data_IF_438170945170
#
_entry.id   IF_438170945170
#
_cell.length_a   1.000
_cell.length_b   1.000
_cell.length_c   1.000
_cell.angle_alpha   90.00
_cell.angle_beta   90.00
_cell.angle_gamma   90.00
#
_symmetry.space_group_name_H-M   'P 1'
#
loop_
_entity.id
_entity.type
_entity.pdbx_description
1 polymer ?
#
# COMPACT_ATOMS: atom_id res chain seq x y z
N UNK A 1 -1.83 -33.48 7.24
CA UNK A 1 -1.93 -32.16 7.87
C UNK A 1 -2.15 -31.17 6.50
N UNK A 2 -3.45 -30.83 6.67
CA UNK A 2 -3.83 -29.53 6.02
C UNK A 2 -2.82 -28.35 6.10
N UNK A 3 -2.16 -27.55 4.74
CA UNK A 3 -1.09 -26.85 4.76
C UNK A 3 -1.88 -25.32 5.29
N UNK A 4 -1.22 -25.12 6.49
CA UNK A 4 -1.81 -23.52 6.72
C UNK A 4 -2.08 -22.61 6.10
N UNK A 5 -3.32 -21.91 4.98
CA UNK A 5 -2.97 -21.05 3.86
C UNK A 5 -2.41 -19.51 4.57
N UNK A 6 -1.49 -19.55 3.20
CA UNK A 6 -0.37 -18.15 3.54
C UNK A 6 -1.61 -17.10 3.08
N UNK A 7 -1.66 -15.70 4.32
CA UNK A 7 -2.53 -14.66 3.75
C UNK A 7 -2.29 -13.74 2.14
N UNK A 8 -2.76 -13.54 1.60
CA UNK A 8 -2.42 -12.59 0.71
C UNK A 8 -2.58 -10.56 1.46
N UNK A 9 -1.93 -10.23 0.56
CA UNK A 9 -1.18 -8.95 0.98
C UNK A 9 -2.03 -8.18 0.31
N UNK A 10 -2.71 -7.24 0.48
CA UNK A 10 -3.69 -6.42 -0.71
C UNK A 10 -3.28 -4.91 -0.21
N UNK A 11 -2.85 -3.92 -1.04
CA UNK A 11 -2.45 -2.58 -0.99
C UNK A 11 -3.77 -1.42 -1.56
N UNK A 12 -4.30 -1.12 -1.06
CA UNK A 12 -5.35 -0.13 -2.25
C UNK A 12 -4.27 1.54 -2.09
N UNK A 13 -4.31 2.06 -3.18
CA UNK A 13 -3.44 3.16 -3.34
C UNK A 13 -4.27 4.14 -2.88
N UNK A 14 -3.71 5.41 -2.25
CA UNK A 14 -3.56 6.87 -1.79
C UNK A 14 -4.62 7.23 -2.78
N UNK A 15 -4.70 7.49 -4.63
CA UNK A 15 -4.87 7.76 -5.69
C UNK A 15 -6.36 7.01 -6.18
N UNK A 16 -6.38 5.89 -5.46
CA UNK A 16 -7.69 5.25 -6.03
C UNK A 16 -8.73 5.35 -4.58
N UNK A 17 -8.12 5.40 -3.88
CA UNK A 17 -9.12 6.13 -1.99
C UNK A 17 -9.61 7.55 -1.64
N UNK A 18 -8.91 8.58 -2.30
CA UNK A 18 -9.20 9.65 -2.35
C UNK A 18 -9.22 10.44 -3.63
N UNK A 19 -9.34 11.81 -3.31
CA UNK A 19 -9.39 12.68 -4.29
C UNK A 19 -7.88 13.64 -4.44
N UNK A 20 -7.35 13.50 -5.59
CA UNK A 20 -5.48 14.15 -5.12
C UNK A 20 -5.97 15.54 -4.80
N UNK A 21 -7.13 16.12 -6.20
CA UNK A 21 -7.10 17.85 -6.37
C UNK A 21 -8.20 18.08 -4.91
N UNK A 22 -8.07 17.57 -3.47
CA UNK A 22 -8.83 17.99 -2.67
C UNK A 22 -8.52 17.20 -1.29
N UNK A 23 -7.63 18.11 -0.21
CA UNK A 23 -7.54 17.78 0.90
C UNK A 23 -8.59 17.33 1.41
N UNK A 24 -8.46 16.30 1.90
CA UNK A 24 -9.51 15.02 3.41
C UNK A 24 -10.36 14.94 2.47
N UNK A 25 -10.56 14.11 0.96
CA UNK A 25 -11.80 13.90 0.52
C UNK A 25 -11.07 12.55 0.29
N UNK A 26 -12.60 11.55 0.63
CA UNK A 26 -12.23 10.31 0.10
C UNK A 26 -12.93 10.12 -1.15
N UNK A 27 -12.51 9.17 -1.69
CA UNK A 27 -13.01 8.97 -3.09
C UNK A 27 -14.24 7.45 -2.62
N UNK A 28 -15.45 8.34 -1.89
CA UNK A 28 -16.58 7.35 -1.65
C UNK A 28 -16.89 6.20 -2.44
N UNK A 29 -17.57 6.37 -4.08
CA UNK A 29 -17.65 5.52 -5.02
C UNK A 29 -16.54 4.60 -4.91
N UNK A 30 -15.31 4.74 -4.90
CA UNK A 30 -14.15 3.63 -5.30
C UNK A 30 -13.98 3.24 -4.15
N UNK A 31 -14.13 3.29 -2.76
CA UNK A 31 -13.97 2.96 -1.46
C UNK A 31 -15.55 1.83 -1.52
N UNK A 32 -16.09 1.81 -1.56
CA UNK A 32 -17.93 1.14 -1.77
C UNK A 32 -17.74 -0.07 -2.47
N UNK A 33 -17.12 0.79 -3.85
CA UNK A 33 -16.73 -0.57 -5.14
C UNK A 33 -15.97 -1.69 -4.53
N UNK A 34 -14.86 -1.28 -4.22
CA UNK A 34 -13.96 -1.69 -3.61
C UNK A 34 -13.71 -3.00 -2.53
N UNK A 35 -14.60 -2.31 -1.68
CA UNK A 35 -15.11 -2.80 -0.32
C UNK A 35 -16.23 -4.58 -1.20
N UNK A 36 -17.35 -3.64 -1.67
CA UNK A 36 -17.70 -4.79 -2.38
C UNK A 36 -17.36 -6.17 -3.07
N UNK A 37 -16.16 -5.84 -4.19
CA UNK A 37 -15.55 -7.06 -4.67
C UNK A 37 -14.02 -7.78 -3.70
N UNK A 38 -13.73 -6.80 -2.57
CA UNK A 38 -13.63 -7.56 -1.55
C UNK A 38 -14.04 -8.96 -0.88
N UNK A 39 -15.25 -8.32 -0.62
CA UNK A 39 -16.04 -8.69 -0.09
C UNK A 39 -16.61 -10.13 -0.61
N UNK A 40 -16.99 -10.20 -1.79
CA UNK A 40 -17.27 -11.13 -2.79
C UNK A 40 -15.66 -12.02 -3.17
N UNK A 41 -15.18 -11.34 -3.19
CA UNK A 41 -13.63 -12.60 -3.04
C UNK A 41 -13.46 -13.68 -1.84
N UNK A 42 -13.94 -13.01 -1.39
CA UNK A 42 -13.87 -14.52 0.04
C UNK A 42 -12.73 -15.10 0.27
N UNK A 43 -11.65 -14.09 0.08
CA UNK A 43 -10.45 -14.67 0.09
C UNK A 43 -9.82 -14.87 1.98
N UNK A 44 -9.69 -16.21 2.82
CA UNK A 44 -9.63 -16.79 3.46
C UNK A 44 -8.83 -16.24 4.45
N UNK A 45 -7.37 -15.61 4.46
CA UNK A 45 -6.32 -14.95 5.16
C UNK A 45 -6.14 -13.34 3.90
N UNK A 46 -6.38 -12.43 4.69
CA UNK A 46 -6.19 -11.17 4.19
C UNK A 46 -5.93 -9.69 4.87
N UNK A 47 -4.84 -9.40 4.72
CA UNK A 47 -4.20 -8.52 5.44
C UNK A 47 -4.70 -6.87 4.30
N UNK A 48 -5.29 -5.88 4.83
CA UNK A 48 -5.27 -5.06 3.85
C UNK A 48 -4.37 -3.57 4.26
N UNK A 49 -4.05 -3.20 3.54
CA UNK A 49 -2.85 -1.69 3.85
C UNK A 49 -3.36 -0.87 2.61
N UNK A 50 -3.20 0.18 3.30
CA UNK A 50 -3.72 1.52 2.28
C UNK A 50 -2.95 2.83 2.23
N UNK A 51 -2.73 3.95 1.17
CA UNK A 51 -2.30 4.65 1.30
C UNK A 51 -2.82 6.16 1.68
N UNK A 52 -2.24 7.56 2.19
CA UNK A 52 -2.26 8.21 2.60
C UNK A 52 -3.44 9.07 1.71
N UNK A 53 -3.21 8.95 0.13
CA UNK A 53 -3.67 10.06 -0.72
C UNK A 53 -3.59 11.33 -0.05
N UNK A 54 -4.83 12.12 -0.70
CA UNK A 54 -5.30 13.53 -0.23
C UNK A 54 -5.23 14.01 1.59
N UNK A 55 -5.48 12.41 2.34
CA UNK A 55 -5.08 12.96 3.57
C UNK A 55 -4.35 12.92 4.54
N UNK A 56 -3.20 12.03 3.91
CA UNK A 56 -1.42 12.07 4.50
C UNK A 56 -0.49 13.07 3.87
N UNK A 57 -0.57 12.75 2.65
CA UNK A 57 0.53 13.61 2.14
C UNK A 57 0.72 15.17 2.12
N UNK A 58 -0.52 16.09 1.90
CA UNK A 58 -0.59 17.08 1.55
C UNK A 58 0.19 17.61 3.45
N UNK A 59 -0.58 17.03 4.95
CA UNK A 59 0.01 17.40 5.95
C UNK A 59 1.36 16.61 6.30
N UNK A 60 1.35 15.58 6.14
CA UNK A 60 3.32 15.44 6.21
C UNK A 60 4.22 16.44 5.35
N UNK A 61 3.71 16.73 4.14
CA UNK A 61 4.58 17.63 3.54
C UNK A 61 4.68 19.36 4.49
N UNK A 62 3.28 19.76 4.65
CA UNK A 62 3.47 21.24 5.19
C UNK A 62 4.29 21.08 6.61
N UNK A 63 4.28 19.96 7.10
CA UNK A 63 4.45 19.85 8.61
C UNK A 63 6.29 19.19 8.36
N UNK A 64 7.13 19.05 6.92
CA UNK A 64 8.10 18.11 7.10
C UNK A 64 8.21 17.32 7.67
N UNK A 65 7.18 16.61 8.08
CA UNK A 65 7.62 14.80 8.91
C UNK A 65 8.21 14.47 8.77
N UNK A 66 9.11 14.21 7.47
CA UNK A 66 9.95 13.30 6.61
C UNK A 66 11.39 13.56 7.18
N UNK A 67 11.57 14.69 7.41
CA UNK A 67 12.83 15.40 8.22
C UNK A 67 12.88 15.34 9.62
N UNK A 68 12.18 14.50 10.16
CA UNK A 68 11.97 14.56 11.74
C UNK A 68 12.31 15.44 12.86
N UNK A 69 11.74 15.33 13.87
CA UNK A 69 11.91 16.26 14.93
C UNK A 69 12.80 17.47 15.28
N UNK A 70 12.05 18.62 14.45
CA UNK A 70 13.50 20.15 14.69
C UNK A 70 12.48 20.97 15.73
N UNK A 71 11.06 20.74 15.76
CA UNK A 71 10.63 22.14 16.31
C UNK A 71 8.88 21.17 16.57
N UNK A 72 8.42 22.33 18.29
CA UNK A 72 7.06 21.68 18.46
C UNK A 72 5.74 22.03 17.62
N UNK A 73 5.88 22.66 16.55
CA UNK A 73 4.84 23.00 15.34
C UNK A 73 4.82 21.61 14.67
N UNK A 74 5.82 20.79 14.60
CA UNK A 74 6.16 19.05 13.93
C UNK A 74 4.97 18.42 14.82
N UNK A 75 5.18 18.78 16.16
CA UNK A 75 3.74 17.80 16.84
C UNK A 75 2.66 17.98 16.39
N UNK A 76 2.29 19.15 16.12
CA UNK A 76 0.74 20.01 15.58
C UNK A 76 0.75 18.95 14.36
N UNK A 77 1.67 18.94 13.64
CA UNK A 77 1.79 18.01 12.07
C UNK A 77 1.38 16.93 12.48
N UNK A 78 2.46 15.81 13.36
CA UNK A 78 2.00 14.52 13.52
C UNK A 78 0.93 14.33 13.79
N UNK A 79 0.36 15.03 14.58
CA UNK A 79 -1.12 14.30 15.61
C UNK A 79 -2.14 14.69 14.38
N UNK A 80 -2.10 16.26 13.44
CA UNK A 80 -2.80 15.96 12.77
C UNK A 80 -2.99 14.85 11.01
N UNK A 81 -1.62 14.41 11.11
CA UNK A 81 -1.31 13.35 10.19
C UNK A 81 -2.15 12.20 10.43
N UNK A 82 -1.64 12.34 11.85
CA UNK A 82 -2.33 10.42 12.70
C UNK A 82 -3.68 10.43 12.37
N UNK A 83 -4.47 11.73 12.93
CA UNK A 83 -5.75 12.14 13.08
C UNK A 83 -6.52 12.05 11.72
N UNK A 84 -5.89 12.58 10.19
CA UNK A 84 -6.23 11.95 9.23
C UNK A 84 -5.81 10.86 8.37
N UNK A 85 -5.26 10.12 8.88
CA UNK A 85 -5.14 9.04 8.17
C UNK A 85 -5.99 8.31 9.50
N UNK A 86 -6.25 7.66 10.63
CA UNK A 86 -7.35 7.23 11.02
C UNK A 86 -8.47 7.54 10.79
N UNK A 87 -9.19 8.54 10.16
CA UNK A 87 -10.33 8.74 9.87
C UNK A 87 -10.37 8.56 8.45
N UNK A 88 -9.31 8.32 7.62
CA UNK A 88 -9.42 7.55 6.36
C UNK A 88 -9.42 6.14 6.03
N UNK A 89 -9.09 6.01 7.47
CA UNK A 89 -8.93 4.06 7.70
C UNK A 89 -10.55 3.68 8.34
N UNK A 90 -10.62 4.47 8.80
CA UNK A 90 -12.31 4.41 9.53
C UNK A 90 -13.37 4.34 8.31
N UNK A 91 -13.28 5.03 7.69
CA UNK A 91 -14.15 5.20 6.06
C UNK A 91 -14.07 4.01 5.65
N UNK A 92 -12.87 2.99 5.66
CA UNK A 92 -12.57 2.23 3.86
C UNK A 92 -12.81 1.05 5.43
N UNK A 93 -12.51 0.98 6.65
CA UNK A 93 -13.17 -0.44 7.32
C UNK A 93 -14.80 -0.27 7.74
N UNK A 94 -15.21 0.88 7.75
CA UNK A 94 -16.99 0.77 7.75
C UNK A 94 -17.93 0.75 6.39
N UNK A 95 -16.77 0.88 5.20
CA UNK A 95 -17.52 0.05 4.03
C UNK A 95 -16.77 -1.09 3.50
N UNK A 96 -16.30 -1.92 4.39
CA UNK A 96 -16.01 -2.99 4.19
C UNK A 96 -16.79 -4.09 5.45
N UNK A 97 -16.75 -4.01 6.32
CA UNK A 97 -18.16 -3.90 7.85
C UNK A 97 -19.30 -4.25 6.80
N UNK A 98 -20.13 -3.32 6.32
CA UNK A 98 -21.21 -3.18 5.67
C UNK A 98 -21.12 -3.88 4.79
N UNK A 99 -19.73 -4.14 4.14
CA UNK A 99 -20.24 -5.36 3.11
C UNK A 99 -20.10 -6.78 3.70
N UNK A 100 -20.01 -6.99 4.81
CA UNK A 100 -19.97 -8.31 5.30
C UNK A 100 -18.08 -8.93 5.92
N UNK A 101 -17.67 -7.87 5.25
CA UNK A 101 -15.60 -8.25 5.68
C UNK A 101 -15.68 -8.20 7.30
N UNK A 102 -14.73 -9.07 7.69
CA UNK A 102 -14.71 -9.13 9.56
C UNK A 102 -13.45 -8.33 9.31
N UNK A 103 -13.42 -6.65 8.90
CA UNK A 103 -12.45 -5.79 8.90
C UNK A 103 -11.99 -4.94 10.63
N UNK A 104 -11.06 -5.13 10.84
CA UNK A 104 -10.51 -4.43 12.05
C UNK A 104 -9.24 -3.42 11.61
N UNK A 105 -9.57 -1.98 12.09
CA UNK A 105 -8.25 -1.43 12.11
C UNK A 105 -7.44 -1.60 13.01
N UNK A 106 -6.08 -1.48 11.74
CA UNK A 106 -4.94 -1.82 12.87
C UNK A 106 -4.37 -0.52 12.96
N UNK A 107 -3.91 0.40 13.98
CA UNK A 107 -2.68 1.48 13.72
C UNK A 107 -1.63 1.38 13.70
N UNK A 108 -0.93 1.35 13.04
CA UNK A 108 0.70 1.19 12.81
C UNK A 108 1.74 1.66 13.97
N UNK A 109 1.24 2.85 14.29
CA UNK A 109 2.09 3.88 15.09
C UNK A 109 1.84 3.30 16.76
N UNK A 110 0.76 2.23 16.58
CA UNK A 110 0.59 2.19 18.13
C UNK A 110 1.83 0.64 18.24
N UNK A 111 2.19 0.22 17.23
CA UNK A 111 2.71 -1.36 16.81
C UNK A 111 4.20 -0.93 16.52
N UNK A 112 4.64 0.08 15.80
CA UNK A 112 5.81 0.22 14.82
C UNK A 112 6.76 0.96 15.40
N UNK A 113 8.37 1.09 15.44
CA UNK A 113 8.87 2.03 15.89
C UNK A 113 9.98 1.58 14.22
N UNK A 114 10.54 3.11 14.12
CA UNK A 114 11.23 3.21 12.58
C UNK A 114 12.94 3.74 13.54
N UNK A 115 13.35 3.32 12.79
CA UNK A 115 15.16 4.14 12.78
C UNK A 115 15.42 4.50 11.37
N UNK A 116 15.75 5.92 11.34
CA UNK A 116 16.09 6.23 10.14
C UNK A 116 15.19 6.36 8.84
N UNK A 117 13.89 6.16 8.92
CA UNK A 117 12.59 6.00 8.82
C UNK A 117 12.19 4.05 7.83
N UNK A 118 12.84 3.32 8.77
CA UNK A 118 13.03 2.10 8.73
C UNK A 118 12.50 1.50 9.81
N UNK A 119 11.69 0.65 9.55
CA UNK A 119 10.81 -0.63 10.31
C UNK A 119 12.19 -1.22 11.35
N UNK A 120 12.38 -0.69 12.34
CA UNK A 120 13.18 -1.04 13.61
C UNK A 120 12.32 -2.39 14.38
N UNK A 121 11.45 -1.80 14.67
CA UNK A 121 10.30 -2.49 15.79
C UNK A 121 8.97 -2.63 15.89
N UNK A 122 9.12 -3.75 15.31
CA UNK A 122 7.25 -4.15 15.56
C UNK A 122 6.28 -4.95 16.05
N UNK A 123 5.51 -5.14 16.83
CA UNK A 123 5.10 -6.08 17.64
C UNK A 123 3.88 -7.19 16.45
N UNK A 124 4.08 -7.23 15.83
CA UNK A 124 3.37 -8.36 14.84
C UNK A 124 2.29 -9.42 15.37
N UNK A 125 2.36 -9.62 16.43
CA UNK A 125 1.32 -10.67 17.14
C UNK A 125 0.14 -10.39 17.33
N UNK A 126 -0.77 -8.99 17.36
CA UNK A 126 -1.98 -8.29 16.67
C UNK A 126 -2.51 -8.84 15.73
N UNK A 127 -1.46 -8.60 14.60
CA UNK A 127 -2.19 -8.74 13.48
C UNK A 127 -2.12 -9.79 12.98
N UNK A 128 -1.33 -10.99 13.33
CA UNK A 128 -1.27 -12.00 13.15
C UNK A 128 -2.38 -13.14 14.08
N UNK A 129 -2.59 -12.41 15.00
CA UNK A 129 -4.06 -12.91 16.31
C UNK A 129 -5.32 -12.66 15.37
N UNK A 130 -5.17 -11.68 14.72
CA UNK A 130 -6.35 -11.39 14.02
C UNK A 130 -6.58 -11.96 13.02
N UNK A 131 -5.94 -12.21 11.88
CA UNK A 131 -5.33 -13.34 10.82
C UNK A 131 -5.82 -15.00 11.37
N UNK A 132 -5.45 -15.24 12.44
CA UNK A 132 -5.42 -16.54 12.96
C UNK A 132 -6.99 -16.53 13.11
N UNK A 133 -7.51 -15.50 13.85
CA UNK A 133 -9.37 -15.66 14.41
C UNK A 133 -10.22 -15.59 13.14
N UNK A 134 -9.68 -15.09 11.94
CA UNK A 134 -10.45 -14.84 10.49
C UNK A 134 -10.65 -13.58 10.32
N UNK A 135 -10.11 -12.35 11.40
CA UNK A 135 -10.30 -10.93 10.92
C UNK A 135 -9.32 -10.83 9.47
N UNK A 136 -9.71 -9.53 8.63
CA UNK A 136 -9.05 -9.00 8.02
C UNK A 136 -8.34 -7.23 8.41
N UNK A 137 -7.48 -7.24 9.26
CA UNK A 137 -6.82 -6.44 9.44
C UNK A 137 -6.60 -5.39 8.73
N UNK A 138 -6.33 -3.51 8.98
CA UNK A 138 -7.08 -3.05 7.91
C UNK A 138 -5.61 -2.02 8.10
N UNK A 139 -4.65 -1.76 7.71
CA UNK A 139 -3.28 -1.13 8.33
C UNK A 139 -3.26 -0.22 7.37
N UNK A 140 -2.59 1.09 7.09
CA UNK A 140 -2.03 2.06 6.48
C UNK A 140 -0.64 2.48 6.82
N UNK A 141 -0.72 3.33 6.04
CA UNK A 141 0.90 4.50 5.78
C UNK A 141 0.63 5.83 6.81
N UNK A 142 1.77 5.51 8.00
CA UNK A 142 1.08 6.47 9.25
C UNK A 142 2.58 7.62 9.40
N UNK A 143 2.16 8.48 10.31
CA UNK A 143 3.14 9.01 10.94
C UNK A 143 3.43 8.27 12.05
N UNK A 144 4.90 7.70 12.69
CA UNK A 144 5.47 6.72 13.59
C UNK A 144 6.48 7.20 13.78
N UNK A 145 6.72 6.74 15.55
CA UNK A 145 7.80 7.28 16.29
C UNK A 145 9.31 6.26 15.28
N UNK A 146 10.38 7.77 15.47
CA UNK A 146 11.34 6.77 14.87
C UNK A 146 12.71 6.99 15.52
N UNK A 147 13.06 6.06 16.18
CA UNK A 147 14.63 6.17 17.18
C UNK A 147 15.74 7.35 16.97
N UNK A 148 15.67 7.41 16.11
CA UNK A 148 16.95 8.37 15.60
C UNK A 148 16.30 9.82 15.21
N UNK A 149 15.56 9.93 14.73
CA UNK A 149 15.28 11.45 14.12
C UNK A 149 13.63 11.55 15.22
N UNK A 150 13.15 11.19 16.06
CA UNK A 150 11.91 11.58 16.94
C UNK A 150 10.75 10.70 16.09
N UNK A 151 10.59 11.31 14.86
CA UNK A 151 9.13 10.80 14.31
C UNK A 151 9.85 10.89 12.70
N UNK A 152 8.92 9.84 11.78
CA UNK A 152 8.76 9.78 10.84
C UNK A 152 7.58 9.58 9.64
N UNK A 153 7.07 9.32 8.36
CA UNK A 153 6.76 8.82 7.75
C UNK A 153 6.45 7.32 7.27
N UNK A 154 6.05 6.35 7.86
CA UNK A 154 5.87 5.23 7.34
C UNK A 154 5.05 5.49 6.55
N UNK A 155 6.22 4.85 5.14
CA UNK A 155 5.36 4.25 3.80
C UNK A 155 4.32 2.99 4.24
N UNK A 156 3.08 3.20 3.62
CA UNK A 156 2.37 2.17 3.32
C UNK A 156 3.32 0.84 2.33
N UNK A 157 3.94 1.35 1.18
CA UNK A 157 4.51 0.29 0.22
C UNK A 157 6.19 -0.50 1.68
N UNK A 158 6.46 0.09 2.35
CA UNK A 158 7.03 -0.31 3.38
C UNK A 158 6.55 -1.17 4.01
N UNK A 159 5.28 -0.57 4.39
CA UNK A 159 4.59 -1.70 5.38
C UNK A 159 3.82 -3.27 5.04
N UNK A 160 3.97 -2.84 3.36
CA UNK A 160 3.34 -3.88 2.63
C UNK A 160 4.42 -5.41 2.40
N UNK A 161 5.75 -4.30 1.92
CA UNK A 161 6.75 -5.58 1.86
C UNK A 161 6.99 -6.36 3.07
N UNK A 162 7.23 -5.30 4.52
CA UNK A 162 7.76 -6.11 5.51
C UNK A 162 6.60 -7.24 6.42
N UNK A 163 4.77 -6.61 5.83
CA UNK A 163 3.74 -7.59 6.16
C UNK A 163 4.05 -8.75 5.72
N UNK A 164 4.59 -8.56 3.78
CA UNK A 164 4.28 -9.94 3.09
C UNK A 164 5.36 -10.79 3.74
N UNK A 165 6.85 -10.19 4.14
CA UNK A 165 7.44 -11.15 4.77
C UNK A 165 7.68 -11.65 5.80
N UNK A 166 6.80 -10.97 7.21
CA UNK A 166 6.36 -11.87 7.98
C UNK A 166 5.61 -12.42 8.25
N UNK A 167 4.35 -12.25 7.39
CA UNK A 167 3.51 -13.62 7.29
C UNK A 167 3.87 -14.83 6.05
N UNK A 168 5.21 -14.70 5.94
CA UNK A 168 5.47 -15.60 4.67
C UNK A 168 3.96 -15.51 3.62
N UNK A 169 3.50 -14.47 3.06
CA UNK A 169 2.67 -14.06 2.04
C UNK A 169 2.65 -14.88 0.83
N UNK A 170 1.32 -15.41 0.33
CA UNK A 170 1.31 -16.05 -1.03
C UNK A 170 2.02 -15.35 -1.71
N UNK A 171 0.99 -13.94 -1.87
CA UNK A 171 1.21 -13.06 -2.79
C UNK A 171 0.68 -11.63 -2.29
N UNK A 172 1.52 -10.38 -3.08
CA UNK A 172 1.40 -9.25 -2.93
C UNK A 172 0.17 -8.65 -4.54
N UNK A 173 -0.60 -7.74 -3.83
CA UNK A 173 -1.68 -7.25 -4.80
C UNK A 173 -1.74 -5.54 -4.44
N UNK A 174 -1.33 -4.76 -5.45
CA UNK A 174 -1.22 -3.29 -5.44
C UNK A 174 -2.01 -2.83 -6.39
N UNK A 175 -2.97 -2.23 -6.12
CA UNK A 175 -4.17 -1.47 -6.47
C UNK A 175 -4.13 -0.14 -6.67
N UNK A 176 -4.00 0.98 -7.30
CA UNK A 176 -3.13 1.71 -8.11
C UNK A 176 -4.60 2.05 -9.28
N UNK A 177 -3.88 3.31 -9.84
CA UNK A 177 -4.98 4.17 -10.57
C UNK A 177 -4.64 4.35 -12.14
N UNK A 178 -3.55 3.18 -12.53
CA UNK A 178 -2.96 2.92 -13.71
C UNK A 178 -2.65 1.87 -13.58
N UNK A 179 -3.36 0.96 -15.37
CA UNK A 179 -3.03 -0.95 -15.32
C UNK A 179 -1.69 -1.64 -15.11
N UNK A 180 -0.99 -0.77 -14.43
CA UNK A 180 0.72 -1.70 -14.43
C UNK A 180 1.49 -0.99 -14.46
N UNK A 181 2.63 -1.47 -14.80
CA UNK A 181 4.14 -1.01 -14.82
C UNK A 181 4.20 -0.87 -16.17
N UNK A 182 4.59 0.60 -17.40
CA UNK A 182 4.61 0.90 -18.56
C UNK A 182 5.86 1.58 -18.52
N UNK A 183 6.66 1.20 -19.95
CA UNK A 183 7.83 1.34 -20.78
C UNK A 183 7.85 3.29 -20.79
N UNK A 184 6.94 3.88 -20.39
CA UNK A 184 7.14 5.34 -20.39
C UNK A 184 5.88 5.37 -19.42
N UNK A 185 5.68 6.76 -19.19
CA UNK A 185 4.74 7.57 -19.01
C UNK A 185 3.19 7.45 -19.61
N UNK A 186 2.11 6.64 -19.55
CA UNK A 186 0.74 6.89 -20.65
C UNK A 186 0.06 7.48 -20.69
N UNK A 187 0.75 8.52 -19.93
CA UNK A 187 -0.43 10.16 -19.39
C UNK A 187 0.02 10.81 -20.73
N UNK A 188 1.35 10.85 -20.98
CA UNK A 188 2.07 11.55 -21.66
C UNK A 188 2.84 11.08 -22.84
N UNK A 189 2.75 9.88 -23.09
CA UNK A 189 3.52 9.38 -24.31
C UNK A 189 2.30 8.33 -24.58
N UNK A 190 1.56 8.43 -25.48
CA UNK A 190 0.65 7.29 -26.36
C UNK A 190 1.28 6.02 -26.65
N UNK A 191 2.34 6.06 -26.80
CA UNK A 191 3.74 4.91 -27.28
C UNK A 191 3.65 3.61 -26.39
N UNK A 192 3.47 4.44 -25.37
CA UNK A 192 4.08 3.81 -23.95
C UNK A 192 3.12 2.26 -23.54
N UNK A 193 3.45 1.07 -23.62
CA UNK A 193 3.13 0.21 -23.65
C UNK A 193 3.47 -0.71 -22.01
N UNK A 194 2.28 -1.64 -21.58
CA UNK A 194 1.96 -2.58 -20.44
C UNK A 194 2.70 -3.33 -20.57
N UNK A 195 3.91 -3.35 -19.89
CA UNK A 195 4.62 -4.48 -19.45
C UNK A 195 3.80 -5.12 -18.62
N UNK A 196 3.62 -6.73 -19.08
CA UNK A 196 2.51 -7.59 -18.48
C UNK A 196 3.60 -8.99 -17.09
N UNK A 197 4.49 -8.94 -17.31
CA UNK A 197 5.54 -9.93 -16.72
C UNK A 197 6.64 -9.09 -16.58
N UNK A 198 7.99 -9.04 -15.54
CA UNK A 198 8.81 -8.73 -15.22
C UNK A 198 9.39 -9.72 -14.09
N UNK A 199 10.88 -10.20 -14.50
CA UNK A 199 11.51 -10.83 -13.14
C UNK A 199 12.11 -9.46 -12.28
N UNK A 200 12.85 -10.05 -11.43
CA UNK A 200 13.22 -8.81 -10.15
C UNK A 200 14.89 -8.85 -11.37
N UNK A 201 15.28 -9.04 -12.03
CA UNK A 201 16.83 -8.97 -12.49
C UNK A 201 16.04 -7.93 -13.82
N UNK A 202 15.11 -7.95 -14.51
CA UNK A 202 15.07 -7.01 -15.60
C UNK A 202 13.98 -5.55 -14.89
N UNK A 203 13.58 -5.78 -13.48
CA UNK A 203 13.31 -4.72 -13.12
C UNK A 203 14.35 -3.80 -12.33
N UNK A 204 15.23 -4.49 -12.21
CA UNK A 204 16.68 -3.45 -11.50
C UNK A 204 16.81 -2.25 -12.98
N UNK A 205 16.85 -3.19 -13.90
CA UNK A 205 17.63 -2.82 -15.67
C UNK A 205 16.25 -1.82 -15.92
N UNK A 206 15.36 -1.75 -15.65
CA UNK A 206 13.76 -1.28 -15.82
C UNK A 206 14.17 0.20 -14.41
N UNK A 207 14.17 -0.09 -13.30
CA UNK A 207 14.37 1.26 -12.79
C UNK A 207 15.92 1.51 -13.39
N UNK A 208 16.82 1.08 -13.75
CA UNK A 208 18.01 2.21 -13.98
C UNK A 208 17.73 2.95 -15.10
N UNK A 209 17.12 2.61 -16.02
CA UNK A 209 16.43 3.06 -17.35
C UNK A 209 15.61 4.14 -17.06
N UNK A 210 14.55 4.24 -15.88
CA UNK A 210 13.99 5.46 -15.69
C UNK A 210 14.75 6.34 -14.64
N UNK A 211 15.36 5.88 -13.75
CA UNK A 211 16.46 6.60 -13.19
C UNK A 211 17.84 7.67 -13.84
N UNK A 212 18.11 7.39 -14.88
CA UNK A 212 18.57 8.17 -15.87
C UNK A 212 17.89 8.63 -16.99
N UNK A 213 16.68 8.51 -17.04
CA UNK A 213 15.81 9.43 -18.00
C UNK A 213 15.16 10.58 -17.48
N UNK A 214 15.72 11.67 -17.51
CA UNK A 214 15.33 12.98 -16.72
C UNK A 214 14.09 13.53 -16.82
N UNK A 215 13.16 12.63 -17.20
CA UNK A 215 11.58 12.76 -16.99
C UNK A 215 10.82 12.38 -15.81
N UNK A 216 10.85 13.18 -15.28
CA UNK A 216 10.99 12.99 -13.30
C UNK A 216 9.51 13.08 -13.13
N UNK A 217 8.36 12.90 -13.49
CA UNK A 217 7.24 13.09 -12.52
C UNK A 217 6.60 12.24 -12.08
N UNK A 218 5.82 11.24 -12.81
CA UNK A 218 4.80 10.85 -13.07
C UNK A 218 5.60 8.50 -12.46
N UNK A 219 6.52 8.55 -13.00
CA UNK A 219 7.83 7.24 -12.40
C UNK A 219 7.91 7.05 -11.02
N UNK A 220 8.36 8.31 -10.68
CA UNK A 220 8.99 8.25 -9.32
C UNK A 220 8.11 7.70 -8.14
N UNK A 221 6.92 8.36 -7.87
CA UNK A 221 5.92 7.41 -6.98
C UNK A 221 5.83 5.55 -7.27
N UNK A 222 5.96 5.18 -8.65
CA UNK A 222 5.85 3.70 -8.83
C UNK A 222 7.00 2.94 -8.51
N UNK A 223 8.45 3.90 -8.66
CA UNK A 223 9.65 3.66 -8.30
C UNK A 223 10.01 3.39 -7.45
N UNK A 224 9.75 4.38 -6.45
CA UNK A 224 9.26 4.03 -4.94
C UNK A 224 8.82 2.60 -4.44
N UNK A 225 7.86 2.80 -4.83
CA UNK A 225 7.17 1.29 -4.47
C UNK A 225 7.36 0.17 -4.96
N UNK A 226 8.28 0.22 -6.28
CA UNK A 226 8.61 -1.34 -6.66
C UNK A 226 10.35 -1.53 -6.23
N UNK A 227 11.22 -0.41 -5.49
CA UNK A 227 12.30 -0.40 -4.17
C UNK A 227 11.35 -1.37 -3.18
N UNK A 228 10.83 -0.46 -2.48
CA UNK A 228 10.15 -0.86 -1.19
C UNK A 228 9.69 -2.74 -1.41
N UNK A 229 9.71 -2.84 -2.92
CA UNK A 229 9.08 -4.30 -2.87
C UNK A 229 9.93 -5.51 -3.11
N UNK A 230 11.05 -5.12 -3.72
CA UNK A 230 12.26 -5.32 -3.79
C UNK A 230 12.51 -6.90 -2.72
N UNK A 231 12.35 -6.28 -1.51
CA UNK A 231 12.87 -7.71 -0.53
C UNK A 231 11.97 -8.72 -0.43
N UNK A 232 10.57 -8.84 -0.86
CA UNK A 232 9.41 -9.36 -0.81
C UNK A 232 9.38 -10.14 -1.94
N UNK A 233 10.00 -9.44 -3.21
CA UNK A 233 10.17 -10.27 -4.30
C UNK A 233 11.30 -11.40 -4.28
N UNK A 234 12.27 -10.67 -3.68
CA UNK A 234 13.40 -11.85 -3.11
C UNK A 234 13.35 -12.91 -1.92
N UNK A 235 12.37 -12.88 -1.35
CA UNK A 235 11.54 -14.07 -0.40
C UNK A 235 10.80 -14.99 -1.61
N UNK A 236 10.78 -14.19 -2.82
CA UNK A 236 9.78 -15.49 -3.83
C UNK A 236 8.35 -15.04 -3.77
N UNK A 237 8.07 -13.87 -3.02
CA UNK A 237 6.51 -13.53 -3.14
C UNK A 237 6.33 -12.75 -4.71
N UNK A 238 5.23 -13.21 -4.80
CA UNK A 238 4.65 -12.65 -6.53
C UNK A 238 4.21 -11.47 -6.07
N UNK A 239 3.94 -10.18 -6.76
CA UNK A 239 3.14 -9.01 -6.86
C UNK A 239 2.71 -8.82 -8.06
N UNK A 240 1.36 -8.54 -7.76
CA UNK A 240 0.75 -7.96 -9.35
C UNK A 240 -0.14 -6.66 -8.64
N UNK A 241 0.20 -6.28 -10.01
CA UNK A 241 0.06 -4.22 -10.25
C UNK A 241 -1.09 -4.20 -10.68
N UNK A 242 -2.38 -4.08 -10.70
CA UNK A 242 -3.62 -3.66 -10.99
C UNK A 242 -4.03 -2.41 -11.13
N UNK A 243 -5.37 -1.90 -12.18
CA UNK A 243 -5.64 -0.73 -11.93
C UNK A 243 -7.24 -0.95 -11.23
N UNK A 244 -7.04 -0.27 -9.63
CA UNK A 244 -8.09 -0.10 -8.68
C UNK A 244 -9.08 0.40 -9.23
N UNK A 245 -9.13 1.54 -10.38
CA UNK A 245 -10.12 1.96 -10.54
C UNK A 245 -11.11 1.43 -11.62
N UNK A 246 -10.66 0.84 -12.55
CA UNK A 246 -11.32 -0.39 -13.27
C UNK A 246 -12.09 -0.93 -12.25
N UNK A 247 -13.73 -1.10 -12.97
CA UNK A 247 -14.35 -2.32 -12.16
C UNK A 247 -13.59 -3.76 -12.01
N UNK A 248 -14.44 -4.86 -11.26
CA UNK A 248 -13.48 -6.29 -11.04
C UNK A 248 -12.17 -6.68 -11.01
N UNK A 249 -11.49 -5.69 -11.10
CA UNK A 249 -9.72 -5.88 -11.15
C UNK A 249 -9.82 -6.18 -9.78
N UNK A 250 -9.69 -5.83 -9.54
CA UNK A 250 -9.80 -6.38 -7.64
C UNK A 250 -9.86 -7.68 -6.65
N UNK A 251 -11.26 -7.72 -7.56
CA UNK A 251 -11.84 -9.06 -7.46
C UNK A 251 -11.08 -10.57 -8.10
N UNK A 252 -10.65 -9.77 -9.65
CA UNK A 252 -10.12 -11.11 -9.91
C UNK A 252 -8.69 -10.89 -9.88
N UNK A 253 -8.18 -10.36 -9.14
CA UNK A 253 -6.87 -10.47 -8.54
C UNK A 253 -6.41 -11.20 -7.56
N UNK A 254 -7.91 -11.03 -6.42
CA UNK A 254 -7.84 -11.61 -5.07
C UNK A 254 -8.43 -13.42 -5.38
N UNK A 255 -8.66 -13.56 -6.29
CA UNK A 255 -9.46 -14.74 -7.06
C UNK A 255 -8.41 -15.56 -7.75
N UNK A 256 -7.29 -14.60 -8.01
CA UNK A 256 -6.20 -15.42 -9.00
C UNK A 256 -7.05 -15.64 -10.06
N UNK A 257 -7.85 -14.99 -10.54
CA UNK A 257 -7.85 -15.00 -11.79
C UNK A 257 -7.48 -14.19 -13.28
N UNK A 258 -7.32 -14.33 -14.37
CA UNK A 258 -6.83 -12.85 -15.29
C UNK A 258 -7.62 -11.88 -15.39
N UNK A 259 -6.08 -10.74 -15.23
CA UNK A 259 -6.76 -9.87 -14.87
C UNK A 259 -5.64 -9.28 -15.95
N UNK A 260 -6.03 -7.58 -16.29
CA UNK A 260 -4.56 -6.75 -16.86
C UNK A 260 -4.11 -6.38 -15.68
N UNK A 261 -2.68 -6.24 -15.66
CA UNK A 261 -2.09 -5.59 -14.78
C UNK A 261 -0.73 -6.30 -15.13
N UNK A 262 0.56 -6.06 -14.14
CA UNK A 262 1.90 -6.31 -13.99
C UNK A 262 2.33 -7.74 -13.32
N UNK A 263 2.54 -8.77 -13.38
CA UNK A 263 3.16 -9.21 -12.92
C UNK A 263 4.56 -9.23 -12.44
N UNK A 264 4.98 -9.68 -11.14
CA UNK A 264 6.50 -9.27 -11.02
C UNK A 264 6.65 -10.73 -9.92
N UNK A 265 7.51 -10.97 -10.54
CA UNK A 265 7.97 -12.94 -9.61
C UNK A 265 9.95 -12.04 -9.79
N UNK A 266 10.26 -13.57 -8.57
CA UNK A 266 11.32 -13.73 -8.95
C UNK A 266 12.58 -14.15 -9.79
#
# INVERSE_FOLDING_TARGET
MKRKAKPTILKLGGSVITKKEKPLTPNKPAIKRLAKEISKAKVEKLVIIHGGGSYGHPLAKEYELNQGFKNTVQLIGFSKTRWAMSTLNALIVEALVNCGVLAVAVCPSSFIITKHGRIEKAEWKVVAKLLETGFVPVLYGDAVLDSSTGFTILSGDQLVAESAIKFDAERIIIGVDVDGLYTSDPKTNASAKLIREINLEKLNEYQSMIESSKTVDVTGGMLGKISELKRAIQHGITVLIVNALKPNKIYKALRNERVVGTLIKR
#
